data_IF_027631920496
#
_entry.id   IF_027631920496
#
_cell.length_a   1.000
_cell.length_b   1.000
_cell.length_c   1.000
_cell.angle_alpha   90.00
_cell.angle_beta   90.00
_cell.angle_gamma   90.00
#
_symmetry.space_group_name_H-M   'P 1'
#
loop_
_entity.id
_entity.type
_entity.pdbx_description
1 polymer ?
#
# COMPACT_ATOMS: atom_id res chain seq x y z
N UNK A 1 -12.43 14.17 -17.48
CA UNK A 1 -12.52 13.24 -16.48
C UNK A 1 -11.45 12.78 -16.32
N UNK A 2 -11.17 11.65 -17.31
CA UNK A 2 -10.67 10.28 -16.89
C UNK A 2 -8.78 10.98 -16.18
N UNK A 3 -8.38 11.92 -16.81
CA UNK A 3 -7.20 12.92 -16.66
C UNK A 3 -7.23 13.31 -15.51
N UNK A 4 -8.26 14.09 -14.64
CA UNK A 4 -8.37 14.59 -13.21
C UNK A 4 -8.25 13.42 -12.35
N UNK A 5 -8.77 11.76 -12.61
CA UNK A 5 -9.13 11.07 -12.02
C UNK A 5 -7.35 10.42 -11.96
N UNK A 6 -6.67 10.43 -12.92
CA UNK A 6 -5.26 10.11 -12.81
C UNK A 6 -4.47 11.66 -12.16
N UNK A 7 -4.43 12.09 -12.02
CA UNK A 7 -3.93 13.54 -11.28
C UNK A 7 -4.12 13.19 -9.60
N UNK A 8 -5.40 12.97 -9.46
CA UNK A 8 -5.62 12.74 -8.21
C UNK A 8 -5.11 11.53 -7.67
N UNK A 9 -4.93 10.79 -8.34
CA UNK A 9 -4.25 9.30 -7.64
C UNK A 9 -2.81 8.95 -7.69
N UNK A 10 -2.11 9.85 -8.74
CA UNK A 10 -0.74 10.12 -9.04
C UNK A 10 -0.48 11.51 -7.53
N UNK A 11 -1.16 12.39 -7.06
CA UNK A 11 -1.50 13.55 -5.92
C UNK A 11 -1.48 12.45 -4.64
N UNK A 12 -2.77 11.43 -4.73
CA UNK A 12 -2.85 10.57 -3.76
C UNK A 12 -1.07 9.52 -3.24
N UNK A 13 -0.96 9.13 -4.11
CA UNK A 13 0.32 8.18 -4.03
C UNK A 13 1.66 9.00 -3.43
N UNK A 14 1.66 10.38 -4.03
CA UNK A 14 3.08 11.04 -3.90
C UNK A 14 2.77 11.26 -2.31
N UNK A 15 1.50 11.76 -1.96
CA UNK A 15 1.30 12.22 -0.84
C UNK A 15 1.64 11.15 0.08
N UNK A 16 1.00 9.99 -0.11
CA UNK A 16 1.73 8.67 0.83
C UNK A 16 3.15 8.68 0.76
N UNK A 17 3.26 8.34 -0.30
CA UNK A 17 4.84 7.99 -0.26
C UNK A 17 5.94 8.78 0.62
N UNK A 18 5.69 10.51 0.40
CA UNK A 18 6.40 11.44 0.96
C UNK A 18 6.12 11.04 2.37
N UNK A 19 4.40 11.01 3.17
CA UNK A 19 4.10 10.29 4.57
C UNK A 19 5.32 9.49 4.90
N UNK A 20 5.24 8.54 4.14
CA UNK A 20 6.04 7.27 4.59
C UNK A 20 7.38 7.41 4.73
N UNK A 21 8.07 7.81 3.86
CA UNK A 21 9.56 8.57 3.80
C UNK A 21 9.61 9.51 5.25
N UNK A 22 8.77 10.06 5.70
CA UNK A 22 8.67 11.37 6.23
C UNK A 22 8.86 10.07 7.59
N UNK A 23 7.97 9.60 7.69
CA UNK A 23 7.90 8.38 8.96
C UNK A 23 9.00 7.41 9.66
N UNK A 24 9.58 6.92 7.78
CA UNK A 24 11.05 5.92 8.46
C UNK A 24 11.93 7.03 8.72
N UNK A 25 12.44 7.96 8.39
CA UNK A 25 13.25 8.48 8.92
C UNK A 25 12.72 9.32 10.00
N UNK A 26 11.72 9.97 10.43
CA UNK A 26 11.54 10.35 11.83
C UNK A 26 11.74 9.49 12.69
N UNK A 27 11.40 7.99 12.46
CA UNK A 27 11.79 6.77 13.69
C UNK A 27 13.59 6.49 13.94
N UNK A 28 14.12 7.00 12.89
CA UNK A 28 15.16 6.52 12.96
C UNK A 28 15.79 7.60 13.33
N UNK A 29 15.64 9.11 13.01
CA UNK A 29 16.03 10.54 14.24
C UNK A 29 15.76 9.98 15.81
N UNK A 30 14.31 9.69 15.80
CA UNK A 30 14.08 9.64 17.08
C UNK A 30 14.51 8.40 17.97
N UNK A 31 15.42 6.87 17.82
CA UNK A 31 16.22 6.36 18.06
C UNK A 31 17.31 6.60 17.85
N UNK A 32 17.87 6.07 16.96
CA UNK A 32 19.26 6.03 16.83
C UNK A 32 19.94 7.23 16.65
N UNK A 33 19.56 8.07 15.79
CA UNK A 33 20.59 9.18 15.83
C UNK A 33 20.20 10.71 17.29
N UNK A 34 19.71 9.78 18.06
CA UNK A 34 19.54 11.05 19.00
C UNK A 34 20.39 10.57 19.94
N UNK A 35 20.90 9.45 19.86
CA UNK A 35 21.93 9.04 20.55
C UNK A 35 23.58 8.79 19.91
N UNK A 36 23.68 8.85 18.87
CA UNK A 36 24.74 9.08 18.04
C UNK A 36 24.84 9.97 17.08
N UNK A 37 24.62 11.01 16.68
CA UNK A 37 24.37 12.21 16.03
C UNK A 37 25.91 12.14 14.80
N UNK A 38 26.89 11.78 14.87
CA UNK A 38 27.61 11.34 13.98
C UNK A 38 27.38 10.28 13.09
N UNK A 39 26.94 9.32 13.41
CA UNK A 39 26.64 7.65 12.57
C UNK A 39 25.82 8.72 11.53
N UNK A 40 24.45 9.12 12.18
CA UNK A 40 23.74 9.89 11.64
C UNK A 40 24.04 11.36 10.18
N UNK A 41 25.41 11.34 10.53
CA UNK A 41 25.44 12.22 9.17
C UNK A 41 26.05 11.40 8.18
N UNK A 42 27.19 10.69 9.16
CA UNK A 42 27.94 9.93 8.19
C UNK A 42 26.90 8.83 6.97
N UNK A 43 26.30 7.98 7.99
CA UNK A 43 25.26 7.67 7.08
C UNK A 43 23.20 7.83 6.16
N UNK A 44 23.88 9.29 6.40
CA UNK A 44 22.66 9.97 6.01
C UNK A 44 22.35 10.02 4.38
N UNK A 45 22.93 9.48 3.48
CA UNK A 45 22.41 9.49 2.17
C UNK A 45 22.25 7.65 2.28
N UNK A 46 22.51 6.71 2.61
CA UNK A 46 22.73 5.71 2.92
C UNK A 46 20.86 5.05 3.35
N UNK A 47 20.90 5.58 4.33
CA UNK A 47 19.26 6.09 4.67
C UNK A 47 18.16 6.54 4.46
N UNK A 48 18.67 7.84 3.25
CA UNK A 48 18.04 8.67 2.57
C UNK A 48 17.14 7.40 1.19
N UNK A 49 18.25 6.97 1.13
CA UNK A 49 18.18 6.10 -0.06
C UNK A 49 17.11 4.67 0.34
N UNK A 50 17.60 4.60 1.69
CA UNK A 50 16.92 3.39 2.18
C UNK A 50 15.55 3.27 2.42
N UNK A 51 15.40 4.57 3.15
CA UNK A 51 13.97 4.94 3.67
C UNK A 51 13.03 5.39 2.76
N UNK A 52 13.28 5.54 0.85
CA UNK A 52 12.92 5.93 0.07
C UNK A 52 12.71 4.56 -0.35
N UNK A 53 13.37 3.24 -0.73
CA UNK A 53 12.65 2.47 -1.00
C UNK A 53 11.70 1.28 -0.16
N UNK A 54 12.19 1.60 1.40
CA UNK A 54 11.26 1.06 1.82
C UNK A 54 9.77 1.48 1.88
N UNK A 55 9.82 3.16 1.50
CA UNK A 55 8.81 3.67 1.52
C UNK A 55 7.68 3.15 0.35
N UNK A 56 8.55 2.73 -0.83
CA UNK A 56 7.93 2.25 -1.62
C UNK A 56 7.35 0.55 -1.49
N UNK A 57 8.47 -0.16 -1.06
CA UNK A 57 7.81 -1.91 -0.62
C UNK A 57 6.69 -1.42 0.05
N UNK A 58 6.54 -0.87 1.17
CA UNK A 58 5.24 -0.79 2.06
C UNK A 58 3.89 -0.56 1.14
N UNK A 59 3.76 0.72 0.25
CA UNK A 59 3.06 1.02 -0.79
C UNK A 59 2.89 -0.06 -1.75
N UNK A 60 3.76 -1.06 -2.20
CA UNK A 60 3.29 -2.10 -2.91
C UNK A 60 3.05 -3.36 -2.45
N UNK A 61 2.74 -3.75 -0.91
CA UNK A 61 2.55 -4.37 0.15
C UNK A 61 1.19 -4.27 0.59
N UNK A 62 0.52 -3.07 0.56
CA UNK A 62 -0.62 -2.45 0.97
C UNK A 62 -1.33 -3.09 -0.32
N UNK A 63 -1.08 -2.36 -1.45
CA UNK A 63 -1.61 -3.17 -2.89
C UNK A 63 -1.97 -4.75 -2.99
N UNK A 64 -0.57 -5.07 -3.05
CA UNK A 64 -0.95 -6.61 -2.96
C UNK A 64 -1.84 -7.41 -1.53
N UNK A 65 -1.68 -6.91 -0.70
CA UNK A 65 -2.61 -7.04 0.38
C UNK A 65 -4.40 -6.55 -0.20
N UNK A 66 -4.67 -5.75 -0.30
CA UNK A 66 -5.72 -5.09 -1.19
C UNK A 66 -6.55 -5.90 -2.24
N UNK A 67 -5.48 -6.14 -2.99
CA UNK A 67 -5.70 -7.01 -4.28
C UNK A 67 -5.86 -8.96 -3.91
N UNK A 68 -5.37 -9.40 -2.42
CA UNK A 68 -5.44 -10.46 -2.12
C UNK A 68 -6.82 -10.67 -1.27
N UNK A 69 -6.98 -9.31 -0.82
CA UNK A 69 -8.72 -9.47 -0.31
C UNK A 69 -9.45 -9.43 -0.93
N UNK A 70 -9.43 -8.48 -2.50
CA UNK A 70 -10.68 -8.29 -3.35
C UNK A 70 -10.49 -9.55 -3.95
N UNK A 71 -9.42 -10.39 -4.10
CA UNK A 71 -9.85 -11.80 -5.14
C UNK A 71 -10.92 -12.50 -4.28
N UNK A 72 -10.87 -12.78 -2.89
CA UNK A 72 -11.58 -13.48 -2.19
C UNK A 72 -12.98 -12.91 -2.06
N UNK A 73 -13.29 -11.96 -1.78
CA UNK A 73 -14.47 -11.12 -2.28
C UNK A 73 -15.22 -11.39 -3.57
N UNK A 74 -14.61 -11.60 -4.93
CA UNK A 74 -14.77 -11.59 -6.28
C UNK A 74 -15.12 -13.13 -6.05
N UNK A 75 -14.27 -14.00 -5.75
CA UNK A 75 -14.84 -15.65 -5.32
C UNK A 75 -15.82 -15.69 -4.60
N UNK A 76 -16.10 -15.30 -3.74
CA UNK A 76 -17.48 -15.31 -2.98
C UNK A 76 -18.37 -14.97 -3.76
N UNK A 77 -18.29 -13.73 -4.23
CA UNK A 77 -19.83 -13.12 -4.98
C UNK A 77 -20.07 -13.80 -6.46
N UNK A 78 -18.95 -14.15 -7.21
CA UNK A 78 -19.07 -15.00 -7.93
C UNK A 78 -19.80 -16.48 -7.85
N UNK A 79 -19.08 -17.15 -7.13
CA UNK A 79 -19.99 -18.50 -6.10
C UNK A 79 -20.92 -18.21 -5.61
N UNK A 80 -21.61 -17.24 -5.17
CA UNK A 80 -22.86 -17.22 -4.36
C UNK A 80 -24.22 -16.87 -5.59
N UNK A 81 -23.61 -16.14 -6.97
CA UNK A 81 -24.30 -15.57 -7.90
C UNK A 81 -24.38 -17.14 -8.39
N UNK A 82 -23.52 -17.92 -8.85
CA UNK A 82 -23.59 -19.14 -9.49
C UNK A 82 -24.77 -20.39 -8.95
N UNK A 83 -24.54 -20.35 -7.70
CA UNK A 83 -25.30 -21.08 -6.30
C UNK A 83 -26.94 -20.75 -6.45
N UNK A 84 -26.78 -19.68 -6.80
CA UNK A 84 -28.23 -18.68 -6.85
C UNK A 84 -29.21 -19.09 -8.35
N UNK A 85 -28.30 -19.00 -9.45
CA UNK A 85 -28.64 -19.86 -10.58
C UNK A 85 -29.05 -20.72 -10.45
N UNK A 86 -27.76 -21.55 -9.91
CA UNK A 86 -28.47 -23.45 -10.10
C UNK A 86 -29.35 -23.50 -9.37
N UNK A 87 -29.84 -23.11 -7.77
CA UNK A 87 -30.92 -23.56 -7.27
C UNK A 87 -32.19 -23.18 -7.83
N UNK A 88 -32.22 -21.18 -8.40
CA UNK A 88 -33.15 -21.20 -9.56
C UNK A 88 -33.64 -21.91 -10.81
N UNK A 89 -32.66 -22.69 -11.44
CA UNK A 89 -32.74 -23.56 -12.44
C UNK A 89 -33.50 -24.74 -12.03
N UNK A 90 -32.88 -25.81 -10.87
CA UNK A 90 -33.18 -26.88 -10.43
C UNK A 90 -34.23 -26.96 -9.20
N UNK A 91 -35.01 -25.71 -8.78
CA UNK A 91 -35.56 -25.75 -8.16
C UNK A 91 -37.22 -25.52 -8.76
N UNK A 92 -37.28 -25.10 -10.17
CA UNK A 92 -38.25 -25.05 -10.78
C UNK A 92 -39.51 -23.80 -10.80
N UNK A 93 -38.31 -22.45 -10.78
CA UNK A 93 -39.32 -20.98 -10.57
C UNK A 93 -38.77 -20.94 -12.04
#
# INVERSE_FOLDING_TARGET
EAAELVKLVVEGLLLLYNWLVYIIRYMLEATIFKENPDIAQKYADAIGILSSITAIYLILLLFETAKKILKVVLILGWGLLILALALGVAGGI
#
